data_IF_983645692789
#
_entry.id   IF_983645692789
#
_cell.length_a   1.000
_cell.length_b   1.000
_cell.length_c   1.000
_cell.angle_alpha   90.00
_cell.angle_beta   90.00
_cell.angle_gamma   90.00
#
_symmetry.space_group_name_H-M   'P 1'
#
loop_
_entity.id
_entity.type
_entity.pdbx_description
1 polymer ?
#
# COMPACT_ATOMS: atom_id res chain seq x y z
N UNK A 1 -4.43 46.65 -39.52
CA UNK A 1 -5.64 46.65 -39.90
C UNK A 1 -6.54 45.42 -40.58
N UNK A 2 -6.43 45.71 -41.79
CA UNK A 2 -6.30 44.22 -42.69
C UNK A 2 -5.80 43.43 -42.44
N UNK A 3 -4.96 42.77 -41.87
CA UNK A 3 -4.02 41.64 -41.20
C UNK A 3 -4.76 40.95 -40.37
N UNK A 4 -5.36 42.11 -39.22
CA UNK A 4 -5.79 41.72 -38.17
C UNK A 4 -7.39 41.05 -38.33
N UNK A 5 -8.27 41.71 -39.14
CA UNK A 5 -9.33 41.35 -39.78
C UNK A 5 -9.33 40.08 -39.79
N UNK A 6 -8.13 39.89 -41.32
CA UNK A 6 -8.33 38.35 -41.90
C UNK A 6 -7.84 37.44 -41.09
N UNK A 7 -6.83 37.78 -39.81
CA UNK A 7 -6.80 36.72 -39.25
C UNK A 7 -7.46 36.15 -37.87
N UNK A 8 -8.51 37.15 -37.55
CA UNK A 8 -9.65 36.96 -37.02
C UNK A 8 -11.07 36.26 -37.70
N UNK A 9 -11.13 36.35 -39.45
CA UNK A 9 -12.18 35.75 -39.48
C UNK A 9 -11.45 34.43 -39.99
N UNK A 10 -10.23 34.01 -40.12
CA UNK A 10 -9.68 33.05 -40.23
C UNK A 10 -9.67 31.76 -38.55
N UNK A 11 -9.33 32.62 -37.30
CA UNK A 11 -9.84 31.99 -36.25
C UNK A 11 -11.31 31.54 -35.79
N UNK A 12 -12.22 32.50 -36.27
CA UNK A 12 -13.40 32.34 -36.20
C UNK A 12 -14.19 31.20 -37.25
N UNK A 13 -13.63 30.96 -38.44
CA UNK A 13 -13.87 30.02 -38.99
C UNK A 13 -13.62 28.37 -38.29
N UNK A 14 -11.92 28.38 -37.75
CA UNK A 14 -11.23 27.58 -37.32
C UNK A 14 -12.31 26.88 -36.34
N UNK A 15 -12.62 27.87 -35.18
CA UNK A 15 -13.74 27.84 -33.94
C UNK A 15 -14.44 27.14 -34.17
N UNK A 16 -15.30 27.46 -35.14
CA UNK A 16 -16.87 26.95 -35.89
C UNK A 16 -16.67 26.06 -36.11
N UNK A 17 -15.36 25.38 -37.19
CA UNK A 17 -15.25 23.91 -37.82
C UNK A 17 -15.02 23.22 -36.33
N UNK A 18 -14.62 23.56 -34.99
CA UNK A 18 -14.06 23.10 -34.67
C UNK A 18 -15.32 22.32 -33.65
N UNK A 19 -16.60 23.79 -33.47
CA UNK A 19 -17.43 23.08 -32.84
C UNK A 19 -18.25 22.61 -33.28
N UNK A 20 -18.21 22.79 -34.60
CA UNK A 20 -19.44 22.05 -35.64
C UNK A 20 -18.91 19.88 -35.36
N UNK A 21 -17.79 20.42 -35.52
CA UNK A 21 -16.96 19.07 -35.13
C UNK A 21 -17.37 17.87 -33.76
N UNK A 22 -17.16 18.89 -32.96
CA UNK A 22 -17.12 18.51 -31.53
C UNK A 22 -19.00 18.38 -31.93
N UNK A 23 -19.61 18.87 -32.04
CA UNK A 23 -21.61 19.16 -31.54
C UNK A 23 -21.83 17.44 -32.18
N UNK A 24 -21.09 17.47 -33.82
CA UNK A 24 -21.38 16.49 -34.37
C UNK A 24 -21.08 14.99 -33.68
N UNK A 25 -19.74 15.33 -33.43
CA UNK A 25 -19.71 13.82 -32.57
C UNK A 25 -20.37 13.65 -31.63
N UNK A 26 -20.89 15.18 -30.06
CA UNK A 26 -21.50 14.60 -29.08
C UNK A 26 -22.68 14.21 -29.56
N UNK A 27 -23.58 14.17 -30.79
CA UNK A 27 -24.99 13.71 -31.03
C UNK A 27 -24.69 12.32 -31.67
N UNK A 28 -23.78 12.35 -32.32
CA UNK A 28 -23.42 10.61 -32.17
C UNK A 28 -22.96 9.80 -31.20
N UNK A 29 -22.37 10.21 -30.37
CA UNK A 29 -22.19 9.56 -29.07
C UNK A 29 -23.86 9.61 -28.39
N UNK A 30 -23.85 10.19 -27.89
CA UNK A 30 -25.56 10.87 -27.53
C UNK A 30 -26.43 9.35 -28.19
N UNK A 31 -26.55 9.55 -29.53
CA UNK A 31 -27.22 8.60 -30.38
C UNK A 31 -27.36 7.16 -29.74
N UNK A 32 -25.67 7.10 -29.57
CA UNK A 32 -25.32 5.79 -29.19
C UNK A 32 -25.34 4.86 -28.04
N UNK A 33 -25.36 6.20 -26.80
CA UNK A 33 -25.54 5.98 -25.67
C UNK A 33 -27.16 5.45 -25.16
N UNK A 34 -28.43 6.20 -25.86
CA UNK A 34 -29.35 5.88 -25.57
C UNK A 34 -29.86 4.74 -26.18
N UNK A 35 -29.39 3.91 -26.92
CA UNK A 35 -29.88 2.70 -27.62
C UNK A 35 -29.28 1.95 -26.39
N UNK A 36 -28.39 1.78 -25.35
CA UNK A 36 -27.28 1.11 -24.40
C UNK A 36 -27.51 1.90 -23.28
N UNK A 37 -28.04 2.38 -22.52
CA UNK A 37 -27.86 3.34 -21.78
C UNK A 37 -26.87 2.71 -20.16
N UNK A 38 -27.75 1.93 -19.34
CA UNK A 38 -26.97 0.86 -18.65
C UNK A 38 -25.30 0.67 -19.11
N UNK A 39 -25.08 -0.29 -20.43
CA UNK A 39 -24.41 -0.92 -20.33
C UNK A 39 -23.43 0.50 -20.26
N UNK A 40 -23.22 1.34 -21.47
CA UNK A 40 -22.84 2.39 -21.63
C UNK A 40 -22.18 3.36 -20.23
N UNK A 41 -23.11 3.43 -19.31
CA UNK A 41 -22.89 4.05 -17.85
C UNK A 41 -21.68 3.49 -17.28
N UNK A 42 -22.44 1.70 -17.26
CA UNK A 42 -21.16 1.00 -16.74
C UNK A 42 -20.14 0.37 -16.73
N UNK A 43 -19.85 0.88 -18.52
CA UNK A 43 -18.49 1.28 -19.02
C UNK A 43 -17.78 2.38 -18.61
N UNK A 44 -18.83 3.42 -18.55
CA UNK A 44 -17.66 4.64 -18.21
C UNK A 44 -17.31 4.82 -16.76
N UNK A 45 -18.52 4.20 -15.93
CA UNK A 45 -17.98 3.85 -14.22
C UNK A 45 -16.99 2.97 -14.24
N UNK A 46 -16.60 1.90 -14.93
CA UNK A 46 -15.26 1.18 -15.11
C UNK A 46 -14.45 2.33 -15.47
N UNK A 47 -14.18 2.53 -16.72
CA UNK A 47 -12.83 3.44 -16.80
C UNK A 47 -12.97 4.52 -15.72
N UNK A 48 -13.49 5.28 -15.03
CA UNK A 48 -13.35 6.19 -14.27
C UNK A 48 -12.82 5.45 -12.64
N UNK A 49 -13.18 4.46 -12.66
CA UNK A 49 -13.00 3.91 -11.03
C UNK A 49 -11.38 3.43 -11.60
N UNK A 50 -11.41 3.02 -12.89
CA UNK A 50 -9.66 2.26 -13.31
C UNK A 50 -8.91 3.44 -13.18
N UNK A 51 -9.19 5.00 -13.66
CA UNK A 51 -8.33 6.02 -14.40
C UNK A 51 -8.36 6.64 -12.27
N UNK A 52 -9.34 6.51 -11.34
CA UNK A 52 -8.71 7.05 -10.05
C UNK A 52 -7.96 6.00 -9.27
N UNK A 53 -7.87 4.45 -9.53
CA UNK A 53 -7.08 4.21 -8.98
C UNK A 53 -5.36 3.75 -9.70
N UNK A 54 -5.33 4.08 -10.58
CA UNK A 54 -3.87 4.48 -11.48
C UNK A 54 -3.20 5.43 -11.21
N UNK A 55 -3.82 6.84 -11.28
CA UNK A 55 -3.87 8.05 -10.85
C UNK A 55 -4.62 8.91 -9.66
N UNK A 56 -4.47 8.52 -7.99
CA UNK A 56 -5.12 9.26 -7.01
C UNK A 56 -5.19 10.68 -7.00
N UNK A 57 -5.34 11.40 -8.24
CA UNK A 57 -4.71 12.82 -8.06
C UNK A 57 -6.26 14.16 -7.34
N UNK A 58 -7.20 13.21 -7.33
CA UNK A 58 -8.17 13.90 -6.78
C UNK A 58 -8.16 13.71 -5.26
N UNK A 59 -7.96 13.93 -4.02
CA UNK A 59 -8.17 14.09 -3.05
C UNK A 59 -9.24 14.66 -2.20
N UNK A 60 -10.47 13.58 -2.45
CA UNK A 60 -11.77 13.96 -2.27
C UNK A 60 -12.39 12.47 -1.66
N UNK A 61 -13.11 12.22 -0.50
CA UNK A 61 -13.56 11.12 -0.01
C UNK A 61 -14.12 10.37 -0.71
N UNK A 62 -14.76 10.77 -1.78
CA UNK A 62 -15.63 9.97 -3.08
C UNK A 62 -14.68 9.23 -3.76
N UNK A 63 -13.22 10.24 -3.72
CA UNK A 63 -12.67 9.17 -4.45
C UNK A 63 -12.10 7.90 -4.07
N UNK A 64 -12.10 7.77 -2.44
CA UNK A 64 -12.06 6.60 -1.63
C UNK A 64 -13.34 5.38 -2.07
N UNK A 65 -13.91 5.82 -2.07
CA UNK A 65 -15.27 5.15 -2.43
C UNK A 65 -15.25 4.61 -4.27
N UNK A 66 -14.91 5.07 -4.45
CA UNK A 66 -15.02 4.91 -6.44
C UNK A 66 -14.15 3.79 -6.18
N UNK A 67 -12.93 4.30 -6.03
CA UNK A 67 -11.58 3.24 -5.97
C UNK A 67 -12.19 1.79 -5.00
N UNK A 68 -12.56 1.60 -4.06
CA UNK A 68 -13.19 0.75 -3.45
C UNK A 68 -13.77 -0.08 -3.94
N UNK A 69 -14.77 0.28 -5.21
CA UNK A 69 -15.89 -0.58 -5.89
C UNK A 69 -15.31 -1.12 -7.19
N UNK A 70 -13.99 -1.33 -6.89
CA UNK A 70 -13.04 -1.32 -8.26
C UNK A 70 -13.73 -2.86 -8.82
N UNK A 71 -13.59 -3.90 -7.78
CA UNK A 71 -14.39 -5.16 -7.72
C UNK A 71 -15.72 -5.17 -8.14
N UNK A 72 -16.26 -4.77 -7.86
CA UNK A 72 -17.95 -4.47 -8.70
C UNK A 72 -18.05 -3.80 -9.63
N UNK A 73 -17.09 -2.86 -10.50
CA UNK A 73 -17.22 -1.99 -11.42
C UNK A 73 -16.08 -3.25 -12.55
N UNK A 74 -15.39 -3.98 -12.53
CA UNK A 74 -15.41 -4.85 -13.04
C UNK A 74 -16.12 -5.53 -13.23
N UNK A 75 -17.07 -6.44 -12.48
CA UNK A 75 -17.80 -7.61 -12.86
C UNK A 75 -19.02 -7.18 -13.89
N UNK A 76 -19.91 -5.72 -13.21
CA UNK A 76 -20.97 -5.25 -13.82
C UNK A 76 -20.03 -4.85 -15.47
N UNK A 77 -18.83 -4.28 -15.72
CA UNK A 77 -18.51 -4.45 -16.57
C UNK A 77 -18.18 -5.48 -17.60
N UNK A 78 -17.72 -6.28 -17.09
CA UNK A 78 -17.95 -7.70 -17.81
C UNK A 78 -19.25 -8.04 -18.19
N UNK A 79 -20.67 -7.98 -17.16
CA UNK A 79 -21.63 -7.80 -18.17
C UNK A 79 -21.96 -7.41 -19.02
N UNK A 80 -21.72 -6.28 -19.11
CA UNK A 80 -22.00 -5.01 -19.64
C UNK A 80 -21.20 -5.50 -21.78
N UNK A 81 -20.26 -6.07 -21.18
CA UNK A 81 -19.39 -6.31 -22.28
C UNK A 81 -19.87 -7.49 -22.82
N UNK A 82 -20.47 -7.98 -22.39
CA UNK A 82 -21.11 -9.77 -22.80
C UNK A 82 -22.75 -9.43 -23.39
N UNK A 83 -23.37 -8.52 -22.48
CA UNK A 83 -24.47 -7.81 -23.07
C UNK A 83 -24.25 -7.19 -24.37
N UNK A 84 -23.42 -6.15 -24.93
CA UNK A 84 -23.11 -5.39 -26.03
C UNK A 84 -22.22 -6.13 -27.05
N UNK A 85 -21.86 -7.72 -27.19
CA UNK A 85 -21.50 -8.25 -27.72
C UNK A 85 -23.01 -9.19 -28.07
N UNK A 86 -23.61 -9.59 -27.48
CA UNK A 86 -25.02 -10.17 -28.25
C UNK A 86 -25.48 -8.88 -29.09
N UNK A 87 -25.84 -7.88 -28.57
CA UNK A 87 -26.19 -6.70 -28.97
C UNK A 87 -25.38 -6.60 -30.55
N UNK A 88 -24.67 -7.34 -30.73
CA UNK A 88 -23.46 -6.55 -31.76
C UNK A 88 -22.75 -5.78 -31.75
N UNK A 89 -22.20 -5.18 -30.80
CA UNK A 89 -22.03 -3.90 -30.74
C UNK A 89 -20.35 -4.13 -30.07
N UNK A 90 -19.63 -4.71 -31.31
CA UNK A 90 -18.41 -5.07 -30.67
C UNK A 90 -16.98 -3.91 -30.72
N UNK A 91 -17.35 -2.74 -31.19
CA UNK A 91 -16.51 -1.76 -30.94
C UNK A 91 -16.63 -1.68 -29.39
N UNK A 92 -17.45 -1.11 -28.67
CA UNK A 92 -18.06 -0.48 -27.22
C UNK A 92 -17.46 -1.52 -26.79
N UNK A 93 -18.02 -3.04 -26.89
CA UNK A 93 -17.86 -4.10 -26.20
C UNK A 93 -16.23 -4.59 -25.95
N UNK A 94 -15.54 -4.32 -26.98
CA UNK A 94 -13.85 -4.46 -27.21
C UNK A 94 -12.65 -3.84 -26.54
N UNK A 95 -13.56 -2.44 -26.29
CA UNK A 95 -13.36 -1.16 -25.52
C UNK A 95 -13.28 -1.60 -24.28
N UNK A 96 -14.40 -1.72 -23.78
CA UNK A 96 -15.08 -2.55 -22.39
C UNK A 96 -14.33 -3.42 -21.93
N UNK A 97 -13.73 -5.16 -22.68
CA UNK A 97 -12.76 -5.75 -22.27
C UNK A 97 -11.37 -5.29 -22.00
N UNK A 98 -10.82 -4.35 -23.24
CA UNK A 98 -9.68 -3.55 -22.52
C UNK A 98 -9.41 -2.83 -21.40
N UNK A 99 -10.33 -2.12 -21.00
CA UNK A 99 -10.61 -1.67 -20.02
C UNK A 99 -10.67 -2.51 -18.53
N UNK A 100 -10.98 -3.96 -18.84
CA UNK A 100 -11.24 -5.02 -17.24
C UNK A 100 -9.54 -5.79 -17.87
N UNK A 101 -8.95 -5.65 -18.75
CA UNK A 101 -7.67 -6.33 -18.86
C UNK A 101 -6.45 -5.11 -18.50
N UNK A 102 -6.96 -3.88 -18.76
CA UNK A 102 -5.80 -2.70 -17.95
C UNK A 102 -5.89 -3.13 -16.51
N UNK A 103 -7.09 -3.57 -15.71
CA UNK A 103 -7.82 -3.61 -14.42
C UNK A 103 -7.40 -4.76 -13.96
N UNK A 104 -6.73 -4.94 -14.37
CA UNK A 104 -5.60 -6.71 -13.95
C UNK A 104 -4.11 -6.29 -13.27
N UNK A 105 -3.84 -4.66 -13.60
CA UNK A 105 -2.47 -4.57 -13.13
C UNK A 105 -3.04 -3.82 -11.85
N UNK A 106 -4.01 -3.31 -11.71
CA UNK A 106 -4.29 -2.58 -10.62
C UNK A 106 -4.74 -4.04 -9.48
N UNK A 107 -5.57 -5.07 -9.91
CA UNK A 107 -6.05 -6.45 -9.39
C UNK A 107 -4.03 -7.07 -9.13
N UNK A 108 -3.68 -6.89 -9.67
CA UNK A 108 -1.98 -7.77 -8.97
C UNK A 108 -1.77 -6.95 -7.97
N UNK A 109 -2.24 -5.43 -7.14
CA UNK A 109 -1.87 -5.14 -6.10
C UNK A 109 -2.26 -6.21 -5.15
N UNK A 110 -3.46 -7.13 -5.19
CA UNK A 110 -3.72 -8.06 -4.26
C UNK A 110 -3.07 -9.27 -4.06
N UNK A 111 -2.04 -9.02 -5.32
CA UNK A 111 -1.47 -11.14 -5.38
C UNK A 111 0.14 -10.84 -5.35
N UNK A 112 0.43 -11.33 -4.01
CA UNK A 112 2.07 -11.51 -4.16
C UNK A 112 2.88 -12.62 -5.14
N UNK A 113 3.37 -12.51 -5.96
CA UNK A 113 4.23 -14.03 -6.61
C UNK A 113 5.80 -13.57 -5.53
N UNK A 114 6.00 -15.29 -5.24
CA UNK A 114 7.41 -15.05 -4.89
C UNK A 114 8.78 -14.47 -5.68
N UNK A 115 9.31 -13.40 -5.30
CA UNK A 115 10.40 -13.62 -5.87
C UNK A 115 11.50 -14.68 -6.13
N UNK A 116 12.31 -14.59 -7.02
CA UNK A 116 12.48 -15.72 -7.64
C UNK A 116 13.99 -15.76 -6.89
N UNK A 117 14.36 -17.19 -6.60
CA UNK A 117 15.61 -17.27 -6.33
C UNK A 117 17.13 -16.53 -6.93
N UNK A 118 17.37 -15.44 -7.19
CA UNK A 118 18.79 -14.42 -6.86
C UNK A 118 19.37 -14.88 -5.56
N UNK A 119 20.30 -15.74 -6.06
CA UNK A 119 21.82 -16.47 -5.34
C UNK A 119 22.89 -15.12 -4.13
N UNK A 120 21.64 -14.33 -3.25
CA UNK A 120 21.83 -13.22 -2.55
C UNK A 120 22.25 -14.04 -1.19
N UNK A 121 22.61 -15.51 -1.26
CA UNK A 121 22.98 -15.92 0.14
C UNK A 121 24.36 -15.50 1.15
N UNK A 122 24.91 -14.62 0.30
CA UNK A 122 26.36 -14.02 0.56
C UNK A 122 26.30 -12.10 1.31
N UNK A 123 24.85 -11.78 1.27
CA UNK A 123 24.92 -10.29 1.12
C UNK A 123 24.11 -10.30 2.32
N UNK A 124 24.20 -9.22 3.23
CA UNK A 124 23.46 -8.96 4.33
C UNK A 124 22.22 -8.44 3.83
N UNK A 125 21.03 -9.02 4.67
CA UNK A 125 19.64 -9.03 4.46
C UNK A 125 19.20 -8.32 5.68
N UNK A 126 18.39 -7.18 5.53
CA UNK A 126 17.48 -6.38 6.83
C UNK A 126 16.58 -7.40 6.95
N UNK A 127 15.47 -7.56 7.68
CA UNK A 127 14.59 -8.34 8.61
C UNK A 127 13.27 -7.16 9.30
N UNK A 128 12.64 -6.59 8.40
CA UNK A 128 11.85 -5.41 8.60
C UNK A 128 10.15 -6.16 9.25
N UNK A 129 10.16 -5.93 10.11
CA UNK A 129 8.78 -6.67 10.96
C UNK A 129 7.58 -5.17 10.87
N UNK A 130 6.47 -5.62 10.71
CA UNK A 130 5.34 -4.81 10.85
C UNK A 130 4.24 -5.14 11.62
N UNK A 131 3.75 -4.62 12.75
CA UNK A 131 2.79 -5.84 13.38
C UNK A 131 1.28 -4.63 14.15
N UNK A 132 0.40 -5.02 14.00
CA UNK A 132 -0.54 -4.11 15.15
C UNK A 132 -0.60 -5.43 16.02
N UNK A 133 -0.20 -4.59 17.25
CA UNK A 133 -0.97 -6.24 18.22
C UNK A 133 -1.94 -6.00 18.57
N UNK A 134 -2.90 -5.03 18.46
CA UNK A 134 -3.84 -4.97 19.50
C UNK A 134 -3.69 -4.56 20.97
N UNK A 135 -2.25 -4.71 21.69
CA UNK A 135 -1.94 -4.66 22.51
C UNK A 135 -1.40 -5.77 23.24
N UNK A 136 0.00 -5.93 23.86
CA UNK A 136 0.55 -7.37 23.92
C UNK A 136 -0.36 -8.20 25.16
N UNK A 137 -0.19 -9.57 24.98
CA UNK A 137 -1.45 -10.07 26.34
C UNK A 137 -0.52 -10.01 27.27
N UNK A 138 -0.75 -9.80 28.43
CA UNK A 138 -0.34 -9.27 29.67
C UNK A 138 -1.00 -10.30 31.22
N UNK A 139 -0.05 -10.59 32.10
CA UNK A 139 -0.05 -11.27 33.05
C UNK A 139 -0.82 -12.83 32.91
N UNK A 140 -1.53 -13.29 32.86
CA UNK A 140 -1.95 -15.03 33.45
C UNK A 140 -2.16 -15.20 31.92
N UNK A 141 -2.94 -14.38 30.88
CA UNK A 141 -3.24 -14.19 29.77
C UNK A 141 -1.92 -14.54 28.54
N UNK A 142 -0.86 -14.14 28.82
CA UNK A 142 1.01 -14.47 28.88
C UNK A 142 1.25 -15.81 28.29
N UNK A 143 0.30 -16.93 29.01
CA UNK A 143 1.00 -18.52 28.73
C UNK A 143 0.94 -18.72 27.49
N UNK A 144 1.91 -18.74 26.90
CA UNK A 144 2.31 -19.17 25.70
C UNK A 144 2.95 -18.06 24.98
N UNK A 145 2.57 -16.98 25.02
CA UNK A 145 3.19 -15.50 23.95
C UNK A 145 4.54 -15.87 24.20
N UNK A 146 5.33 -16.16 22.78
CA UNK A 146 6.64 -16.41 22.14
C UNK A 146 6.65 -15.25 21.51
N UNK A 147 7.40 -14.19 21.91
CA UNK A 147 7.90 -12.86 21.48
C UNK A 147 9.22 -12.97 20.35
N UNK A 148 9.80 -14.54 20.75
CA UNK A 148 10.61 -15.38 19.27
C UNK A 148 10.20 -14.75 17.99
N UNK A 149 8.91 -14.89 17.92
CA UNK A 149 8.48 -15.19 16.55
C UNK A 149 8.15 -13.58 16.02
N UNK A 150 7.98 -12.77 16.85
CA UNK A 150 8.33 -11.40 16.34
C UNK A 150 9.49 -10.83 16.23
N UNK A 151 10.82 -11.50 16.48
CA UNK A 151 12.30 -11.20 16.22
C UNK A 151 12.67 -10.58 14.50
N UNK A 152 12.58 -9.33 14.61
CA UNK A 152 13.38 -8.60 13.53
C UNK A 152 14.87 -8.16 13.95
N UNK A 153 15.57 -7.20 12.48
CA UNK A 153 16.13 -6.27 12.60
C UNK A 153 15.73 -5.06 12.81
N UNK A 154 14.63 -4.40 12.23
CA UNK A 154 14.27 -3.25 12.88
C UNK A 154 12.22 -4.00 12.99
N UNK A 155 11.69 -3.75 13.92
CA UNK A 155 10.16 -4.13 14.63
C UNK A 155 9.42 -2.96 14.51
N UNK A 156 8.09 -2.43 13.56
CA UNK A 156 7.20 -1.73 13.81
C UNK A 156 6.10 -1.94 14.39
N UNK A 157 5.43 -1.27 15.61
CA UNK A 157 4.53 -2.12 16.26
C UNK A 157 3.32 -0.88 16.24
N UNK A 158 2.00 -1.01 15.74
CA UNK A 158 1.09 -0.30 15.72
C UNK A 158 0.19 -0.75 17.16
N UNK A 159 -0.60 0.49 17.55
CA UNK A 159 -1.40 -0.35 19.37
C UNK A 159 -0.51 -0.92 20.11
N UNK A 160 0.68 -0.46 20.34
CA UNK A 160 1.78 -1.17 21.33
C UNK A 160 1.37 -0.78 22.70
N UNK A 161 1.87 -1.63 23.51
CA UNK A 161 1.86 -1.41 24.91
C UNK A 161 3.47 -1.75 25.62
N UNK A 162 3.80 -1.51 26.34
CA UNK A 162 5.18 -1.62 27.10
C UNK A 162 4.78 -3.08 27.04
N UNK A 163 5.99 -3.79 26.90
CA UNK A 163 6.29 -4.91 27.06
C UNK A 163 7.45 -5.77 27.17
N UNK A 164 8.26 -6.12 28.36
CA UNK A 164 9.44 -6.43 28.62
C UNK A 164 10.47 -7.39 27.49
N UNK A 165 9.27 -8.10 27.19
CA UNK A 165 9.88 -9.46 26.16
C UNK A 165 9.61 -9.17 25.15
N UNK A 166 9.63 -7.96 24.52
CA UNK A 166 9.74 -7.66 23.43
C UNK A 166 10.63 -6.15 23.27
N UNK A 167 10.85 -5.36 24.48
CA UNK A 167 11.98 -4.18 24.56
C UNK A 167 13.00 -5.23 24.49
N UNK A 168 13.60 -5.99 25.31
CA UNK A 168 14.84 -6.60 25.40
C UNK A 168 15.18 -7.78 24.57
N UNK A 169 14.33 -7.90 23.39
CA UNK A 169 15.56 -8.13 22.01
C UNK A 169 16.29 -7.31 21.07
N UNK A 170 16.26 -5.76 21.53
CA UNK A 170 16.41 -4.84 20.50
C UNK A 170 17.46 -3.43 20.94
N UNK A 171 17.97 -3.16 20.67
CA UNK A 171 19.37 -2.22 21.41
C UNK A 171 18.29 -0.49 21.36
N UNK A 172 17.60 -0.34 20.82
CA UNK A 172 17.01 1.05 20.66
C UNK A 172 15.77 1.17 20.24
N UNK A 173 14.97 1.95 20.92
CA UNK A 173 13.32 2.20 20.80
C UNK A 173 13.17 3.78 20.29
N UNK A 174 12.23 3.95 19.82
CA UNK A 174 11.36 4.88 20.03
C UNK A 174 9.51 4.91 19.94
N UNK A 175 9.22 5.38 20.71
CA UNK A 175 8.09 5.18 20.81
C UNK A 175 6.58 6.41 21.64
N UNK A 176 5.57 6.45 21.05
CA UNK A 176 4.90 7.40 21.59
C UNK A 176 3.37 6.80 21.64
N UNK A 177 3.28 7.11 23.21
CA UNK A 177 2.12 6.11 23.45
C UNK A 177 1.37 7.29 23.99
N UNK A 178 0.13 6.98 24.16
CA UNK A 178 -1.31 8.14 24.82
C UNK A 178 -1.91 7.14 26.13
N UNK A 179 -2.59 7.85 26.66
CA UNK A 179 -3.37 7.22 27.65
C UNK A 179 -4.48 6.78 27.16
N UNK A 180 -4.70 5.30 26.71
CA UNK A 180 -5.93 4.76 26.62
C UNK A 180 -6.99 4.36 27.70
N UNK A 181 -6.56 3.45 29.01
CA UNK A 181 -7.21 3.92 30.10
C UNK A 181 -6.49 4.10 31.28
N UNK A 182 -6.89 4.06 32.76
CA UNK A 182 -6.24 4.58 33.63
C UNK A 182 -4.83 3.87 34.26
N UNK A 183 -4.55 2.58 33.81
CA UNK A 183 -3.35 2.13 33.79
C UNK A 183 -2.83 1.32 32.42
N UNK A 184 -3.25 1.76 31.53
CA UNK A 184 -2.81 1.29 29.97
C UNK A 184 -2.33 2.49 29.22
N UNK A 185 -1.20 2.30 28.75
CA UNK A 185 -0.55 3.25 27.41
C UNK A 185 -0.78 2.52 26.27
N UNK A 186 -0.77 3.08 25.19
CA UNK A 186 -0.99 2.42 23.69
C UNK A 186 -0.37 3.23 22.87
N UNK A 187 0.84 2.73 21.78
CA UNK A 187 0.54 3.77 20.83
C UNK A 187 1.27 3.45 19.66
N UNK A 188 2.81 3.68 19.28
CA UNK A 188 3.21 3.45 18.51
C UNK A 188 4.42 2.98 19.03
N UNK A 189 5.54 1.77 18.50
CA UNK A 189 6.87 1.89 18.95
C UNK A 189 7.11 1.65 17.73
N UNK A 190 8.65 1.67 17.62
CA UNK A 190 9.70 1.35 16.37
C UNK A 190 10.79 0.96 17.84
N UNK A 191 11.33 -0.32 17.25
CA UNK A 191 12.68 -0.64 17.37
C UNK A 191 13.64 -1.29 16.66
N UNK A 192 14.76 -1.51 16.72
CA UNK A 192 15.91 -1.49 16.05
C UNK A 192 16.98 -2.17 16.75
N UNK A 193 17.82 -2.89 16.45
CA UNK A 193 18.98 -3.45 16.15
C UNK A 193 20.19 -2.72 16.12
N UNK A 194 20.22 -1.58 15.24
CA UNK A 194 20.98 -0.55 15.19
C UNK A 194 20.83 1.12 15.66
N UNK A 195 21.39 2.04 15.89
CA UNK A 195 21.35 2.92 16.47
C UNK A 195 20.27 4.13 15.82
N UNK A 196 19.89 4.14 16.52
CA UNK A 196 18.72 5.62 16.23
C UNK A 196 19.52 7.19 16.09
N UNK A 197 19.78 7.44 15.10
CA UNK A 197 20.18 8.87 14.65
C UNK A 197 19.36 10.32 14.78
N UNK A 198 18.05 10.29 14.22
CA UNK A 198 16.79 11.01 14.52
C UNK A 198 16.03 10.46 14.76
N UNK A 199 15.08 10.95 14.99
CA UNK A 199 13.78 10.61 15.27
C UNK A 199 12.50 11.71 15.02
N UNK A 200 11.52 11.12 14.57
CA UNK A 200 10.49 12.17 14.64
C UNK A 200 9.19 11.18 14.73
N UNK A 201 7.74 12.17 15.09
CA UNK A 201 6.86 11.41 14.99
C UNK A 201 5.56 11.79 15.76
N UNK A 202 4.10 11.30 15.31
CA UNK A 202 3.09 12.47 16.06
C UNK A 202 2.13 11.46 16.26
N UNK A 203 1.21 11.69 17.13
CA UNK A 203 0.08 11.01 17.24
C UNK A 203 -1.10 12.04 16.79
N UNK A 204 -2.22 11.85 15.80
CA UNK A 204 -3.31 12.49 15.49
C UNK A 204 -4.18 12.50 16.89
N UNK A 205 -5.04 13.76 17.14
CA UNK A 205 -6.24 14.21 17.81
C UNK A 205 -7.12 13.05 17.20
N UNK A 206 -7.72 12.38 17.53
CA UNK A 206 -9.49 12.20 17.35
C UNK A 206 -10.39 12.30 18.65
N UNK A 207 -11.65 13.29 17.40
CA UNK A 207 -12.34 13.86 18.34
C UNK A 207 -13.63 12.59 18.57
N UNK A 208 -13.57 11.55 18.44
CA UNK A 208 -14.36 10.50 18.97
C UNK A 208 -13.48 9.22 18.94
N UNK A 209 -12.79 9.56 19.42
CA UNK A 209 -11.43 7.93 20.18
C UNK A 209 -10.83 8.02 21.15
N UNK A 210 -10.00 6.75 21.70
CA UNK A 210 -8.34 6.98 21.52
C UNK A 210 -7.59 7.37 20.52
N UNK A 211 -6.58 8.27 21.33
CA UNK A 211 -5.44 9.01 20.54
C UNK A 211 -4.38 7.73 19.80
N UNK A 212 -4.80 6.94 18.88
CA UNK A 212 -4.02 5.94 18.70
C UNK A 212 -3.05 5.93 17.63
N UNK A 213 -3.77 6.61 16.41
CA UNK A 213 -3.11 6.72 15.09
C UNK A 213 -2.12 7.58 14.77
N UNK A 214 -0.93 7.52 14.53
CA UNK A 214 0.44 8.13 13.93
C UNK A 214 1.31 7.87 13.24
N UNK A 215 2.17 8.45 13.30
CA UNK A 215 3.59 7.77 12.68
C UNK A 215 4.67 8.10 13.46
N UNK A 216 5.88 7.21 13.43
CA UNK A 216 7.05 7.37 13.91
C UNK A 216 7.86 7.32 12.78
N UNK A 217 9.26 7.95 12.47
CA UNK A 217 10.18 8.24 11.66
C UNK A 217 11.46 8.17 12.17
N UNK A 218 12.55 7.12 11.79
CA UNK A 218 13.79 7.15 12.43
C UNK A 218 14.38 6.74 11.26
N UNK A 219 15.55 7.69 11.57
CA UNK A 219 17.18 7.75 10.69
C UNK A 219 17.75 6.62 11.55
N UNK A 220 18.02 5.33 10.73
CA UNK A 220 18.78 3.98 11.43
C UNK A 220 20.24 3.59 10.70
N UNK A 221 21.31 3.92 11.41
CA UNK A 221 22.18 3.59 11.09
C UNK A 221 22.77 2.44 10.77
N UNK A 222 23.09 1.95 9.08
CA UNK A 222 22.28 0.48 8.72
C UNK A 222 24.13 0.61 8.23
N UNK A 223 25.03 -0.55 8.50
CA UNK A 223 26.04 -0.23 7.47
C UNK A 223 27.29 0.61 7.81
N UNK A 224 27.18 1.10 6.61
CA UNK A 224 28.29 2.59 5.95
C UNK A 224 26.82 3.29 6.23
N UNK A 225 25.96 3.34 5.95
CA UNK A 225 24.51 4.18 5.29
C UNK A 225 23.92 4.56 6.37
N UNK A 226 23.17 5.28 6.44
CA UNK A 226 21.37 6.04 7.27
C UNK A 226 20.20 5.41 6.43
N UNK A 227 19.81 4.77 6.83
CA UNK A 227 18.63 4.47 5.85
C UNK A 227 17.17 5.11 6.96
N UNK A 228 16.00 5.56 6.39
CA UNK A 228 14.95 5.98 6.84
C UNK A 228 13.78 4.66 7.19
N UNK A 229 12.96 4.65 8.49
CA UNK A 229 12.18 3.68 8.38
C UNK A 229 11.03 4.66 8.99
N UNK A 230 9.59 4.46 8.52
CA UNK A 230 8.67 5.24 9.44
C UNK A 230 7.86 3.95 9.20
N UNK A 231 7.27 4.00 10.91
CA UNK A 231 5.90 3.36 10.97
C UNK A 231 4.81 4.01 11.23
N UNK A 232 3.49 3.38 10.51
CA UNK A 232 2.45 4.42 9.75
C UNK A 232 0.85 3.78 10.50
N UNK A 233 0.48 4.35 11.24
CA UNK A 233 -0.92 3.62 11.49
C UNK A 233 -1.74 4.64 11.43
N UNK A 234 -2.29 4.44 10.31
CA UNK A 234 -3.28 5.77 9.63
C UNK A 234 -4.59 6.20 10.23
N UNK A 235 -6.17 6.49 9.74
CA UNK A 235 -6.92 6.83 10.74
C UNK A 235 -7.60 5.52 10.74
N UNK A 236 -8.29 4.55 11.73
CA UNK A 236 -9.13 3.46 11.41
C UNK A 236 -10.26 3.79 11.73
N UNK A 237 -11.34 3.15 10.64
CA UNK A 237 -12.33 3.04 10.43
C UNK A 237 -13.45 2.73 11.23
N UNK A 238 -12.89 1.77 12.19
CA UNK A 238 -13.73 1.16 13.30
C UNK A 238 -15.08 0.09 12.75
N UNK A 239 -14.81 -0.24 11.21
CA UNK A 239 -15.57 -0.78 10.94
C UNK A 239 -15.97 -2.38 11.20
N UNK A 240 -17.53 -2.53 11.81
CA UNK A 240 -17.93 -3.73 12.49
C UNK A 240 -19.12 -4.04 11.67
N UNK A 241 -18.51 -5.03 10.47
CA UNK A 241 -19.18 -5.95 9.69
C UNK A 241 -20.29 -6.82 10.37
N UNK A 242 -19.95 -7.65 11.88
CA UNK A 242 -20.29 -8.03 12.22
C UNK A 242 -22.00 -7.52 12.74
N UNK A 243 -22.05 -6.42 13.11
CA UNK A 243 -23.11 -6.12 13.92
C UNK A 243 -24.53 -6.15 12.42
N UNK A 244 -24.09 -5.23 11.57
CA UNK A 244 -24.72 -5.26 10.21
C UNK A 244 -25.51 -7.11 10.10
N UNK A 245 -24.33 -7.57 9.62
CA UNK A 245 -24.70 -8.95 9.25
C UNK A 245 -25.45 -9.90 10.58
N UNK A 246 -25.22 -9.46 11.82
CA UNK A 246 -25.95 -9.97 12.60
C UNK A 246 -27.54 -9.56 12.28
N UNK A 247 -27.67 -8.26 12.44
CA UNK A 247 -29.21 -7.54 12.12
C UNK A 247 -29.79 -7.90 11.25
N UNK A 248 -28.96 -8.23 9.94
CA UNK A 248 -29.71 -9.18 8.69
C UNK A 248 -30.42 -10.48 8.51
N UNK A 249 -29.12 -11.17 9.86
CA UNK A 249 -29.73 -12.84 9.92
C UNK A 249 -30.92 -12.72 10.85
N UNK A 250 -31.11 -11.52 11.84
CA UNK A 250 -31.96 -11.59 12.76
C UNK A 250 -33.32 -10.82 12.11
N UNK A 251 -33.42 -10.63 10.75
CA UNK A 251 -34.46 -9.70 10.00
C UNK A 251 -35.08 -8.54 10.61
N UNK A 252 -33.80 -7.51 11.49
CA UNK A 252 -33.90 -6.04 11.97
C UNK A 252 -33.73 -5.74 10.66
N UNK A 253 -34.37 -4.98 9.29
CA UNK A 253 -34.11 -4.22 8.57
C UNK A 253 -34.15 -2.83 9.12
N UNK A 254 -34.80 -2.10 9.99
CA UNK A 254 -34.10 -1.11 10.88
C UNK A 254 -32.81 -1.15 11.20
N UNK A 255 -32.85 -1.87 11.81
CA UNK A 255 -31.15 -2.08 12.58
C UNK A 255 -29.98 -2.14 11.62
N UNK A 256 -30.30 -2.89 10.48
CA UNK A 256 -29.39 -3.08 9.14
C UNK A 256 -29.24 -2.00 8.64
N UNK A 257 -29.93 -1.23 8.00
CA UNK A 257 -29.77 0.39 7.76
C UNK A 257 -29.17 1.01 8.37
N UNK A 258 -29.08 1.01 9.21
CA UNK A 258 -28.55 2.04 10.32
C UNK A 258 -27.03 1.58 10.53
N UNK A 259 -26.65 0.63 10.66
CA UNK A 259 -24.83 -0.05 10.72
C UNK A 259 -24.47 0.08 9.04
N UNK A 260 -25.30 -0.15 8.34
CA UNK A 260 -25.00 0.51 6.80
C UNK A 260 -24.58 1.77 6.74
N UNK A 261 -25.50 2.62 6.94
CA UNK A 261 -25.78 4.12 7.46
C UNK A 261 -23.56 4.82 8.20
N UNK A 262 -23.74 4.22 9.26
CA UNK A 262 -22.70 4.57 10.23
C UNK A 262 -21.31 3.84 9.49
N UNK A 263 -21.34 2.59 9.15
CA UNK A 263 -20.61 2.10 8.26
C UNK A 263 -20.16 3.06 7.19
N UNK A 264 -20.81 4.31 6.44
CA UNK A 264 -20.55 4.85 5.21
C UNK A 264 -20.12 5.83 5.79
N UNK A 265 -20.77 6.58 7.16
CA UNK A 265 -20.32 7.73 7.79
C UNK A 265 -18.73 7.26 8.35
N UNK A 266 -18.40 6.75 8.86
CA UNK A 266 -16.71 6.54 9.24
C UNK A 266 -15.80 5.65 8.09
N UNK A 267 -16.29 5.31 7.15
CA UNK A 267 -15.63 4.93 5.90
C UNK A 267 -15.37 6.54 5.42
N UNK A 268 -16.43 7.63 5.31
CA UNK A 268 -15.97 9.12 4.34
C UNK A 268 -15.06 9.61 5.28
N UNK A 269 -15.25 9.67 6.83
CA UNK A 269 -14.39 10.03 7.86
C UNK A 269 -13.12 9.60 7.30
N UNK A 270 -12.91 8.53 7.50
CA UNK A 270 -11.41 7.77 7.23
C UNK A 270 -11.09 8.00 6.25
N UNK A 271 -11.84 8.32 4.73
CA UNK A 271 -10.85 9.04 3.95
C UNK A 271 -10.36 9.79 3.65
N UNK A 272 -11.06 10.95 4.67
CA UNK A 272 -10.80 12.65 4.19
C UNK A 272 -9.37 12.67 5.52
N UNK A 273 -9.87 11.75 6.53
CA UNK A 273 -8.29 12.09 7.65
C UNK A 273 -7.22 11.15 7.08
N UNK A 274 -7.20 10.34 6.60
CA UNK A 274 -6.25 9.49 5.89
C UNK A 274 -5.21 10.01 5.01
N UNK A 275 -6.02 10.74 3.65
CA UNK A 275 -5.16 11.65 2.89
C UNK A 275 -4.48 12.80 3.60
N UNK A 276 -4.95 13.33 4.40
CA UNK A 276 -4.42 14.18 5.43
C UNK A 276 -2.99 13.97 6.02
N UNK A 277 -3.36 12.87 6.96
CA UNK A 277 -2.39 11.92 7.27
C UNK A 277 -0.84 11.38 6.47
N UNK A 278 -1.53 10.96 5.43
CA UNK A 278 -0.57 10.28 4.05
C UNK A 278 0.02 11.69 3.44
N UNK A 279 -0.33 12.77 3.56
CA UNK A 279 0.25 14.00 2.80
C UNK A 279 1.59 14.36 4.00
N UNK A 280 1.49 14.14 5.60
CA UNK A 280 2.05 14.72 6.43
C UNK A 280 3.85 13.58 6.28
N UNK A 281 2.88 12.63 6.51
CA UNK A 281 4.04 11.12 5.80
C UNK A 281 5.13 11.58 4.59
N UNK A 282 4.42 11.40 3.70
CA UNK A 282 4.76 11.95 1.99
C UNK A 282 5.58 12.82 2.39
N UNK A 283 5.46 14.10 3.12
CA UNK A 283 6.35 15.36 3.44
C UNK A 283 7.92 14.45 4.18
N UNK A 284 7.98 13.84 4.93
CA UNK A 284 8.67 12.96 5.32
C UNK A 284 10.07 11.77 4.31
N UNK A 285 9.46 11.29 3.51
CA UNK A 285 9.81 10.48 2.81
C UNK A 285 10.13 10.55 1.33
N UNK A 286 9.33 11.29 0.47
CA UNK A 286 9.44 12.06 -0.76
C UNK A 286 10.31 12.80 -0.83
N UNK A 287 11.57 12.51 -1.60
CA UNK A 287 13.06 13.66 -1.91
C UNK A 287 14.00 12.94 -1.15
N UNK A 288 13.47 12.09 0.22
CA UNK A 288 14.46 11.76 1.32
C UNK A 288 16.05 11.78 0.39
N UNK A 289 16.57 11.94 1.41
CA UNK A 289 18.27 11.60 0.54
C UNK A 289 18.67 10.22 1.18
N UNK A 290 18.09 9.88 2.03
CA UNK A 290 17.95 8.11 2.54
C UNK A 290 17.37 7.26 1.96
N UNK A 291 17.97 5.91 1.61
CA UNK A 291 16.99 4.82 1.08
C UNK A 291 15.83 4.64 2.71
N UNK A 292 14.28 4.51 1.81
CA UNK A 292 13.23 4.54 3.03
C UNK A 292 12.49 3.02 2.81
N UNK A 293 12.33 2.52 3.70
CA UNK A 293 11.10 1.58 4.31
C UNK A 293 9.89 2.37 4.97
N UNK A 294 8.60 1.86 4.47
CA UNK A 294 7.61 2.59 4.86
C UNK A 294 6.76 1.57 5.46
N UNK A 295 6.27 1.16 6.74
CA UNK A 295 5.45 -0.08 7.15
C UNK A 295 4.94 0.16 8.11
N UNK A 296 3.27 -0.17 7.87
CA UNK A 296 2.19 -0.09 9.23
C UNK A 296 1.25 -0.48 8.86
N UNK A 297 0.23 0.03 9.65
CA UNK A 297 -1.42 0.23 9.30
C UNK A 297 -1.91 0.75 8.42
N UNK A 298 -2.25 1.10 7.06
CA UNK A 298 -2.55 1.97 6.59
C UNK A 298 -4.16 2.02 6.80
N UNK A 299 -4.87 1.23 7.03
CA UNK A 299 -6.55 1.14 6.80
C UNK A 299 -7.43 0.82 5.87
N UNK A 300 -6.25 0.57 4.80
CA UNK A 300 -6.51 0.75 3.34
C UNK A 300 -6.99 -0.39 2.77
N UNK A 301 -6.99 -0.42 1.57
CA UNK A 301 -6.82 -2.03 0.84
C UNK A 301 -5.64 -1.25 -0.03
N UNK A 302 -4.98 -2.24 -0.84
CA UNK A 302 -4.64 -2.27 -2.15
C UNK A 302 -5.13 -1.75 -3.42
N UNK A 303 -6.23 -1.55 -3.27
CA UNK A 303 -7.23 -0.75 -4.63
C UNK A 303 -7.27 0.68 -3.92
N UNK A 304 -6.87 0.92 -2.79
CA UNK A 304 -7.18 2.42 -2.00
C UNK A 304 -6.28 3.15 -2.43
N UNK A 305 -6.58 5.28 -1.98
CA UNK A 305 -5.73 5.58 -1.73
C UNK A 305 -4.58 5.77 -1.59
N UNK A 306 -4.97 5.50 -0.63
CA UNK A 306 -3.23 5.51 0.81
C UNK A 306 -2.15 5.26 -0.52
N UNK A 307 -2.76 2.99 -0.53
CA UNK A 307 -1.62 2.69 -1.39
C UNK A 307 -1.20 3.25 -2.32
N UNK A 308 -2.65 3.78 -3.41
CA UNK A 308 -2.29 4.16 -4.89
C UNK A 308 -1.25 5.60 -4.77
N UNK A 309 -1.29 5.78 -3.98
CA UNK A 309 -0.16 7.43 -3.73
C UNK A 309 0.86 6.94 -3.40
N UNK A 310 1.35 6.22 -2.33
CA UNK A 310 2.25 6.19 -2.33
C UNK A 310 3.24 5.00 -3.48
N UNK A 311 2.35 3.97 -4.22
CA UNK A 311 2.55 3.08 -4.97
C UNK A 311 3.11 4.44 -6.15
N UNK A 312 3.05 5.66 -5.88
CA UNK A 312 3.57 6.01 -7.44
C UNK A 312 5.15 6.56 -6.89
N UNK A 313 5.81 6.42 -6.03
CA UNK A 313 7.16 6.79 -5.24
C UNK A 313 7.94 5.87 -4.84
N UNK A 314 6.88 4.83 -4.41
CA UNK A 314 7.74 3.42 -4.10
C UNK A 314 6.80 2.09 -4.19
N UNK A 315 7.59 1.26 -3.61
CA UNK A 315 7.46 -0.13 -4.31
C UNK A 315 7.18 -1.04 -3.22
N UNK A 316 6.00 -1.80 -3.46
CA UNK A 316 4.73 -2.30 -2.67
C UNK A 316 5.97 -3.80 -2.17
N UNK A 317 6.06 -4.04 -1.10
CA UNK A 317 7.16 -5.09 -0.62
C UNK A 317 6.27 -6.87 -0.98
N UNK A 318 5.08 -6.49 -0.92
CA UNK A 318 4.05 -8.28 -0.77
C UNK A 318 3.45 -7.77 -2.43
N UNK A 319 3.51 -7.05 -3.28
CA UNK A 319 3.23 -6.84 -4.72
C UNK A 319 4.47 -7.67 -5.25
N UNK A 320 6.03 -7.04 -4.75
CA UNK A 320 6.92 -7.92 -5.37
C UNK A 320 7.38 -9.07 -4.96
N UNK A 321 7.29 -9.12 -3.98
CA UNK A 321 7.66 -10.47 -3.24
C UNK A 321 7.23 -11.29 -2.15
N UNK A 322 5.75 -11.02 -2.69
CA UNK A 322 4.93 -11.57 -1.57
C UNK A 322 4.33 -13.13 -1.96
N UNK A 323 3.18 -13.80 -1.54
CA UNK A 323 2.66 -15.25 -1.38
C UNK A 323 1.11 -14.79 -1.67
N UNK A 324 0.74 -15.83 -2.81
CA UNK A 324 -1.08 -15.28 -2.81
C UNK A 324 -1.31 -14.03 -2.34
N UNK A 325 -2.68 -14.03 -1.55
CA UNK A 325 -3.18 -13.25 -1.02
C UNK A 325 -2.55 -12.61 0.31
N UNK A 326 -2.52 -12.79 0.87
CA UNK A 326 -1.40 -12.37 1.97
C UNK A 326 -2.41 -11.39 2.89
N UNK A 327 -3.68 -11.95 3.66
CA UNK A 327 -4.85 -11.49 4.31
C UNK A 327 -3.88 -11.16 5.58
N UNK A 328 -4.18 -9.66 6.22
CA UNK A 328 -3.39 -9.25 7.25
C UNK A 328 -4.44 -8.99 8.74
N UNK A 329 -5.84 -9.25 7.94
CA UNK A 329 -6.55 -8.84 8.84
C UNK A 329 -7.12 -10.17 10.13
N UNK A 330 -7.39 -10.43 11.02
CA UNK A 330 -7.24 -11.95 11.20
C UNK A 330 -8.72 -11.48 12.73
N UNK A 331 -10.20 -11.08 11.86
CA UNK A 331 -11.24 -10.52 11.96
C UNK A 331 -12.09 -10.32 10.28
N UNK A 332 -13.50 -10.65 11.02
CA UNK A 332 -14.52 -10.33 10.06
C UNK A 332 -13.94 -8.44 9.15
N UNK A 333 -14.15 -8.67 7.67
CA UNK A 333 -13.30 -9.37 7.03
C UNK A 333 -12.25 -10.03 6.95
N UNK A 334 -12.18 -11.48 6.87
CA UNK A 334 -10.72 -12.06 7.02
C UNK A 334 -9.92 -11.96 5.40
N UNK A 335 -10.65 -11.27 4.35
CA UNK A 335 -10.27 -11.53 2.75
C UNK A 335 -9.50 -10.28 3.33
N UNK A 336 -9.13 -9.31 3.63
CA UNK A 336 -8.01 -7.87 3.49
C UNK A 336 -7.23 -8.18 4.24
N UNK A 337 -6.12 -7.57 3.40
CA UNK A 337 -4.77 -6.99 3.69
C UNK A 337 -4.37 -4.90 4.00
N UNK A 338 -4.49 -4.69 4.89
CA UNK A 338 -4.32 -3.36 4.94
C UNK A 338 -3.29 -2.85 5.66
N UNK A 339 -2.55 -4.11 6.60
CA UNK A 339 -0.92 -3.94 6.62
C UNK A 339 -0.35 -3.71 5.74
N UNK A 340 0.68 -2.76 5.13
CA UNK A 340 1.60 -2.37 3.93
C UNK A 340 3.23 -2.82 4.63
N UNK A 341 4.07 -2.93 3.57
CA UNK A 341 5.41 -2.26 3.21
C UNK A 341 6.07 -1.72 2.15
N UNK A 342 6.18 -0.57 2.10
CA UNK A 342 6.53 0.04 0.89
C UNK A 342 7.92 0.50 1.34
N UNK A 343 9.41 0.57 0.18
CA UNK A 343 10.43 1.12 -0.61
C UNK A 343 10.60 1.85 -1.24
N UNK A 344 11.89 2.52 -0.63
CA UNK A 344 12.51 3.23 -1.95
C UNK A 344 13.25 2.34 -3.46
N UNK A 345 13.33 3.13 -3.95
CA UNK A 345 14.21 2.27 -5.38
C UNK A 345 15.32 1.54 -4.98
N UNK A 346 15.90 1.85 -3.89
CA UNK A 346 17.47 1.64 -3.22
C UNK A 346 17.59 0.60 -2.99
N UNK A 347 15.98 -0.29 -2.65
CA UNK A 347 16.10 -1.71 -1.89
C UNK A 347 15.65 -2.60 -3.31
N UNK A 348 16.24 -4.03 -3.07
CA UNK A 348 15.92 -5.25 -3.24
C UNK A 348 15.07 -5.92 -2.01
N UNK A 349 14.01 -6.45 -3.01
CA UNK A 349 12.75 -6.71 -1.98
C UNK A 349 13.14 -8.86 -1.87
N UNK A 350 13.63 -9.44 -0.59
CA UNK A 350 13.80 -11.04 -1.09
C UNK A 350 12.61 -11.20 -0.98
N UNK A 351 11.97 -11.03 0.29
CA UNK A 351 10.78 -11.63 0.75
C UNK A 351 9.81 -11.07 1.28
N UNK A 352 8.34 -11.19 1.49
CA UNK A 352 7.66 -10.27 2.22
C UNK A 352 6.53 -11.23 2.41
N UNK A 353 6.03 -11.78 3.62
CA UNK A 353 5.19 -12.62 4.29
C UNK A 353 4.52 -12.26 5.23
N UNK A 354 3.30 -12.96 5.51
CA UNK A 354 2.45 -12.58 6.56
C UNK A 354 2.18 -13.53 7.61
N UNK A 355 2.59 -13.71 8.54
CA UNK A 355 2.89 -14.29 9.78
C UNK A 355 1.46 -14.93 10.50
N UNK A 356 0.74 -15.63 9.34
CA UNK A 356 -0.72 -16.10 10.38
C UNK A 356 -0.78 -16.88 11.08
N UNK A 357 0.62 -18.01 11.44
CA UNK A 357 0.45 -18.14 13.06
C UNK A 357 0.13 -17.60 14.16
N UNK A 358 0.00 -16.71 14.40
CA UNK A 358 0.08 -15.50 15.42
C UNK A 358 -1.59 -14.94 15.34
N UNK A 359 -2.00 -15.27 16.48
CA UNK A 359 -3.23 -15.38 16.73
C UNK A 359 -3.83 -13.99 17.99
N UNK A 360 -3.05 -13.93 18.75
CA UNK A 360 -3.61 -13.08 19.76
C UNK A 360 -4.13 -11.88 19.68
N UNK A 361 -3.53 -11.33 18.23
CA UNK A 361 -4.49 -9.90 18.07
C UNK A 361 -4.99 -10.04 16.53
N UNK A 362 -5.97 -9.14 16.38
CA UNK A 362 -6.62 -9.25 15.20
C UNK A 362 -6.44 -9.07 13.96
N UNK A 363 -4.70 -8.79 13.90
CA UNK A 363 -3.81 -8.91 12.91
C UNK A 363 -2.66 -9.57 12.77
N UNK A 364 -2.31 -9.97 11.66
CA UNK A 364 -1.12 -11.02 11.30
C UNK A 364 -0.12 -10.27 10.95
N UNK A 365 1.33 -10.08 11.49
CA UNK A 365 2.49 -9.45 11.03
C UNK A 365 2.97 -9.48 9.76
N UNK A 366 3.27 -8.58 9.18
CA UNK A 366 3.88 -8.50 7.93
C UNK A 366 5.52 -8.64 8.21
N UNK A 367 6.57 -9.48 7.85
CA UNK A 367 7.97 -9.65 7.71
C UNK A 367 8.29 -9.19 6.33
N UNK A 368 8.94 -8.77 5.58
CA UNK A 368 9.77 -8.23 4.40
C UNK A 368 11.32 -8.70 4.97
N UNK A 369 12.53 -9.19 3.67
CA UNK A 369 13.80 -8.85 3.86
C UNK A 369 14.31 -8.21 2.54
N UNK A 370 14.99 -7.18 3.14
CA UNK A 370 15.51 -6.24 2.30
C UNK A 370 16.83 -5.98 1.62
N UNK A 371 17.06 -6.57 0.90
CA UNK A 371 18.46 -6.35 0.44
C UNK A 371 18.83 -4.46 -0.11
N UNK A 372 20.01 -3.90 0.72
CA UNK A 372 20.16 -2.46 -0.06
C UNK A 372 21.14 -2.71 -1.40
N UNK A 373 20.76 -2.34 -2.07
CA UNK A 373 21.39 -2.49 -3.78
C UNK A 373 22.84 -1.89 -3.66
N UNK A 374 23.12 -0.79 -3.13
CA UNK A 374 24.37 -0.14 -2.88
C UNK A 374 25.62 -0.98 -2.14
N UNK A 375 24.78 -2.39 -1.44
CA UNK A 375 25.45 -3.37 -1.33
C UNK A 375 25.99 -4.43 -2.07
N UNK A 376 24.77 -4.61 -3.07
CA UNK A 376 24.91 -5.44 -3.61
C UNK A 376 26.32 -4.92 -5.00
N UNK A 377 26.22 -3.78 -5.52
CA UNK A 377 26.91 -3.17 -6.18
C UNK A 377 28.99 -3.57 -5.91
N UNK A 378 29.33 -2.75 -4.50
CA UNK A 378 30.13 -3.21 -3.78
C UNK A 378 30.72 -4.64 -3.46
N UNK A 379 29.53 -5.39 -3.43
CA UNK A 379 29.81 -7.02 -4.01
C UNK A 379 30.47 -7.67 -4.85
N UNK A 380 29.93 -7.09 -6.21
CA UNK A 380 30.11 -7.31 -7.22
C UNK A 380 31.95 -7.10 -7.44
N UNK A 381 32.28 -5.58 -7.25
CA UNK A 381 33.12 -5.38 -7.91
C UNK A 381 34.67 -5.49 -6.73
N UNK A 382 34.44 -5.90 -5.62
CA UNK A 382 35.51 -7.11 -4.93
C UNK A 382 35.56 -8.13 -5.63
N UNK A 383 34.41 -8.80 -6.50
CA UNK A 383 34.54 -10.17 -7.24
C UNK A 383 35.22 -10.05 -8.25
N UNK A 384 35.19 -8.91 -8.82
CA UNK A 384 36.38 -8.32 -10.15
C UNK A 384 36.83 -8.02 -10.17
N UNK A 385 37.72 -7.25 -8.96
CA UNK A 385 39.07 -6.99 -8.63
C UNK A 385 39.38 -8.44 -7.95
N UNK A 386 39.30 -9.62 -7.84
CA UNK A 386 39.97 -10.92 -7.56
C UNK A 386 39.72 -11.80 -9.08
N UNK A 387 40.67 -10.93 -9.95
CA UNK A 387 40.97 -11.63 -11.34
C UNK A 387 42.14 -12.65 -10.81
N UNK A 388 42.57 -14.05 -10.90
CA UNK A 388 44.38 -14.54 -10.34
C UNK A 388 44.93 -13.58 -11.63
N UNK A 389 46.14 -13.11 -10.12
CA UNK A 389 47.29 -12.89 -11.43
C UNK A 389 48.15 -13.68 -12.03
N UNK A 390 48.24 -13.31 -13.28
CA UNK A 390 48.83 -15.13 -14.31
C UNK A 390 49.89 -15.46 -13.16
N UNK A 391 49.65 -16.44 -13.89
CA UNK A 391 50.91 -17.71 -13.18
C UNK A 391 52.05 -17.10 -13.87
N UNK A 392 52.97 -17.54 -13.00
CA UNK A 392 54.02 -16.99 -13.45
C UNK A 392 54.76 -18.54 -13.75
N UNK A 393 54.93 -19.22 -14.70
CA UNK A 393 55.97 -20.17 -15.38
C UNK A 393 57.39 -19.91 -15.43
N UNK A 394 57.66 -18.72 -15.05
CA UNK A 394 59.05 -18.27 -15.05
C UNK A 394 60.12 -19.56 -13.77
N UNK A 395 59.39 -19.71 -12.93
CA UNK A 395 60.21 -20.45 -11.68
C UNK A 395 60.28 -21.72 -11.50
N UNK A 396 60.08 -22.34 -12.87
CA UNK A 396 60.42 -24.02 -12.54
C UNK A 396 61.32 -24.86 -13.81
N UNK A 397 62.36 -24.17 -13.36
CA UNK A 397 63.52 -24.98 -14.40
C UNK A 397 65.42 -23.90 -14.07
N UNK A 398 65.01 -23.95 -12.70
CA UNK A 398 66.63 -24.47 -12.23
C UNK A 398 66.73 -24.52 -10.85
N UNK A 399 66.67 -26.13 -10.34
CA UNK A 399 67.28 -27.28 -10.06
C UNK A 399 67.58 -28.70 -10.73
N UNK A 400 68.61 -28.75 -11.89
CA UNK A 400 69.25 -29.46 -12.06
C UNK A 400 70.86 -29.40 -12.60
N UNK A 401 71.61 -29.55 -11.61
CA UNK A 401 72.99 -29.73 -11.86
C UNK A 401 73.43 -29.94 -10.07
#
# INVERSE_FOLDING_TARGET
MATFYTFIRILSAVVQLLLKTVLGLGNLLFSRYRRFPLAYTTLGYLFVTMAFCYYPMVNHWLTGFVMMSLPLAMACGLVACIYLLYKKQKTVATAGLIWILCSFMVVKRLWGIPAGDLNLSQVNTLKVLSFNSETFPTGPTATGFDASALKADIACFQEYSPNAQIENQYLAKVEKLTCFDKDREIGLALFSNYPILNQYGRIWNRTQGPDINGFLCADIAYGTDTIRVVNVHLWSMGVRTNQAMEAFRAGKSGQFIREVFDTFCRLKEGFEHRNEQLREVESYVVGSRYPVIICGDLNETPIGYSYGKLAQNFTNAFEEAGQGLGFTLNRHPYCVRIDQQFVSHDWHIKTCQTLSGISFSDHFPVLAQYVLKKALTMSTDKLVHRTPQPFDTAKLVATKK
#
